data_IF_542602853457
#
_entry.id   IF_542602853457
#
_cell.length_a   1.000
_cell.length_b   1.000
_cell.length_c   1.000
_cell.angle_alpha   90.00
_cell.angle_beta   90.00
_cell.angle_gamma   90.00
#
_symmetry.space_group_name_H-M   'P 1'
#
loop_
_entity.id
_entity.type
_entity.pdbx_description
1 polymer ?
#
# COMPACT_ATOMS: atom_id res chain seq x y z
N UNK A 1 9.47 4.78 -8.07
CA UNK A 1 8.03 4.86 -7.61
C UNK A 1 6.77 3.61 -7.90
N UNK A 2 6.68 3.41 -9.20
CA UNK A 2 6.18 1.58 -9.71
C UNK A 2 6.47 1.09 -9.02
N UNK A 3 7.97 0.52 -8.97
CA UNK A 3 8.03 -0.59 -7.93
C UNK A 3 8.07 -0.65 -6.77
N UNK A 4 8.06 0.94 -6.13
CA UNK A 4 7.02 0.83 -4.52
C UNK A 4 5.78 0.15 -4.71
N UNK A 5 4.98 0.96 -5.41
CA UNK A 5 3.42 1.14 -5.62
C UNK A 5 2.91 -0.82 -5.60
N UNK A 6 4.06 -1.10 -6.48
CA UNK A 6 3.62 -2.85 -6.94
C UNK A 6 4.29 -3.69 -5.59
N UNK A 7 4.82 -3.18 -4.95
CA UNK A 7 5.97 -3.92 -4.08
C UNK A 7 5.15 -4.51 -2.59
N UNK A 8 4.46 -3.07 -2.57
CA UNK A 8 3.25 -3.17 -1.07
C UNK A 8 2.09 -4.31 -1.61
N UNK A 9 1.53 -4.05 -2.68
CA UNK A 9 0.97 -5.27 -3.11
C UNK A 9 1.34 -7.15 -3.37
N UNK A 10 2.41 -6.55 -3.99
CA UNK A 10 2.92 -8.06 -4.27
C UNK A 10 3.09 -8.94 -3.08
N UNK A 11 3.92 -8.13 -2.04
CA UNK A 11 4.13 -8.82 -0.85
C UNK A 11 2.35 -8.91 0.33
N UNK A 12 1.42 -8.51 0.03
CA UNK A 12 -0.11 -8.16 0.19
C UNK A 12 -0.60 -10.25 -0.29
N UNK A 13 -0.12 -10.24 -2.01
CA UNK A 13 -0.59 -11.26 -2.35
C UNK A 13 0.16 -12.66 -2.20
N UNK A 14 1.74 -12.24 -2.14
CA UNK A 14 2.62 -13.02 -1.13
C UNK A 14 1.65 -13.65 0.08
N UNK A 15 1.95 -12.86 0.96
CA UNK A 15 1.41 -13.80 2.04
C UNK A 15 0.40 -14.20 1.92
N UNK A 16 -0.65 -14.11 1.26
CA UNK A 16 -2.05 -14.89 1.16
C UNK A 16 -1.64 -16.10 0.15
N UNK A 17 -0.87 -16.39 -0.56
CA UNK A 17 -0.58 -17.42 -1.13
C UNK A 17 0.50 -18.24 -0.38
N UNK A 18 1.17 -17.40 0.74
CA UNK A 18 1.96 -18.47 1.62
C UNK A 18 0.81 -19.16 2.80
N UNK A 19 0.02 -18.62 3.22
CA UNK A 19 -1.24 -18.77 3.87
C UNK A 19 -1.78 -19.86 3.72
N UNK A 20 -2.50 -19.79 1.73
CA UNK A 20 -3.21 -20.55 0.79
C UNK A 20 -2.03 -22.19 1.23
N UNK A 21 -0.76 -21.73 1.09
CA UNK A 21 -0.11 -22.89 0.76
C UNK A 21 -0.06 -24.35 2.37
N UNK A 22 0.46 -23.53 3.35
CA UNK A 22 0.54 -23.90 4.57
C UNK A 22 -0.74 -24.41 5.15
N UNK A 23 -1.80 -23.77 5.49
CA UNK A 23 -2.74 -23.63 6.43
C UNK A 23 -4.20 -24.53 5.17
N UNK A 24 -4.16 -24.58 3.83
CA UNK A 24 -5.22 -24.63 3.30
C UNK A 24 -6.61 -22.91 3.09
N UNK A 25 -6.79 -23.46 1.59
CA UNK A 25 -7.39 -22.05 1.09
C UNK A 25 -8.84 -22.08 2.20
N UNK A 26 -9.28 -22.60 2.93
CA UNK A 26 -10.67 -22.13 3.45
C UNK A 26 -10.15 -22.46 4.91
N UNK A 27 -8.82 -22.59 5.38
CA UNK A 27 -8.74 -22.28 6.96
C UNK A 27 -8.87 -21.35 7.31
N UNK A 28 -9.28 -21.37 8.85
CA UNK A 28 -9.26 -19.88 9.32
C UNK A 28 -8.26 -18.98 9.55
N UNK A 29 -7.14 -19.48 9.51
CA UNK A 29 -6.14 -18.15 9.36
C UNK A 29 -5.80 -17.54 8.33
N UNK A 30 -6.45 -18.66 6.74
CA UNK A 30 -6.59 -17.70 5.67
C UNK A 30 -7.89 -16.98 5.77
N UNK A 31 -8.76 -17.70 6.21
CA UNK A 31 -9.99 -16.30 5.59
C UNK A 31 -9.68 -15.48 6.60
N UNK A 32 -9.58 -15.47 8.07
CA UNK A 32 -9.25 -14.13 8.69
C UNK A 32 -8.50 -12.99 8.24
N UNK A 33 -6.83 -13.40 7.48
CA UNK A 33 -6.27 -12.72 6.14
C UNK A 33 -6.73 -11.92 5.62
N UNK A 34 -7.75 -12.61 4.84
CA UNK A 34 -8.54 -11.89 3.97
C UNK A 34 -9.55 -10.87 4.53
N UNK A 35 -10.20 -11.18 5.49
CA UNK A 35 -10.71 -10.14 5.98
C UNK A 35 -10.49 -9.34 6.41
N UNK A 36 -9.00 -9.00 6.73
CA UNK A 36 -8.53 -7.98 7.49
C UNK A 36 -7.78 -7.22 6.29
N UNK A 37 -7.09 -7.85 5.17
CA UNK A 37 -7.04 -7.09 3.74
C UNK A 37 -8.06 -6.51 3.20
N UNK A 38 -9.40 -7.15 2.96
CA UNK A 38 -10.69 -6.49 2.57
C UNK A 38 -10.95 -5.38 3.57
N UNK A 39 -10.73 -5.74 4.86
CA UNK A 39 -11.09 -4.25 6.02
C UNK A 39 -10.70 -3.09 5.73
N UNK A 40 -8.92 -3.40 5.23
CA UNK A 40 -7.96 -2.38 4.81
C UNK A 40 -8.59 -1.94 3.69
N UNK A 41 -8.84 -2.50 2.56
CA UNK A 41 -9.06 -1.94 1.16
C UNK A 41 -10.32 -1.08 1.55
N UNK A 42 -11.24 -1.12 2.09
CA UNK A 42 -12.75 -0.67 2.21
C UNK A 42 -13.07 0.41 3.50
N UNK A 43 -11.80 0.32 4.61
CA UNK A 43 -12.01 1.10 5.23
C UNK A 43 -10.26 2.35 5.50
N UNK A 44 -9.21 1.86 4.53
CA UNK A 44 -8.46 2.83 4.84
C UNK A 44 -8.06 3.37 3.58
N UNK A 45 -8.10 4.65 3.28
CA UNK A 45 -7.56 5.35 2.21
C UNK A 45 -6.53 5.23 1.54
N UNK A 46 -5.52 5.38 1.98
CA UNK A 46 -4.03 4.86 1.57
C UNK A 46 -3.87 3.66 0.88
N UNK A 47 -3.82 2.58 1.62
CA UNK A 47 -4.68 1.25 0.76
C UNK A 47 -5.04 1.45 0.07
N UNK A 48 -6.50 1.29 0.02
CA UNK A 48 -7.25 1.76 -1.10
C UNK A 48 -6.69 2.58 -2.28
N UNK A 49 -6.02 3.42 -2.13
CA UNK A 49 -5.16 4.46 -3.05
C UNK A 49 -3.70 3.53 -3.82
N UNK A 50 -3.28 3.03 -2.97
CA UNK A 50 -2.17 2.40 -3.42
C UNK A 50 -2.09 1.36 -4.36
N UNK A 51 -3.45 0.71 -3.91
CA UNK A 51 -4.18 -0.74 -4.71
C UNK A 51 -4.51 -0.60 -6.08
N UNK A 52 -5.52 0.90 -6.24
CA UNK A 52 -6.07 1.43 -7.67
C UNK A 52 -4.70 1.92 -8.35
N UNK A 53 -3.50 2.83 -7.62
CA UNK A 53 -2.39 3.07 -8.49
C UNK A 53 -1.69 1.76 -8.86
N UNK A 54 -1.44 0.96 -8.17
CA UNK A 54 -0.85 -0.13 -8.89
C UNK A 54 -1.33 -0.90 -10.31
N UNK A 55 -2.77 -1.00 -10.54
CA UNK A 55 -3.44 -1.19 -11.61
C UNK A 55 -3.38 -0.04 -12.70
N UNK A 56 -3.61 1.08 -11.92
CA UNK A 56 -3.16 2.11 -13.21
C UNK A 56 -1.89 2.03 -13.89
N UNK A 57 -0.71 2.00 -12.96
CA UNK A 57 0.49 1.78 -13.62
C UNK A 57 1.18 0.69 -13.94
N UNK A 58 0.34 -0.58 -13.91
CA UNK A 58 0.67 -2.27 -14.35
C UNK A 58 -0.11 -1.73 -15.76
N UNK A 59 -0.89 -0.87 -16.33
CA UNK A 59 -1.87 -1.06 -17.53
C UNK A 59 -0.91 0.27 -18.49
N UNK A 60 0.48 0.27 -18.07
CA UNK A 60 1.30 1.30 -19.13
C UNK A 60 1.28 2.61 -18.57
N UNK A 61 0.50 3.62 -18.03
CA UNK A 61 0.11 4.74 -17.84
C UNK A 61 1.04 5.51 -17.14
N UNK A 62 1.07 6.85 -17.59
CA UNK A 62 2.31 7.48 -17.16
C UNK A 62 2.65 7.26 -15.59
N UNK A 63 3.72 6.85 -15.40
CA UNK A 63 4.43 7.04 -13.46
C UNK A 63 4.42 8.12 -13.78
N UNK A 64 4.07 8.57 -12.20
CA UNK A 64 4.62 10.03 -11.41
C UNK A 64 5.79 10.69 -11.98
N UNK A 65 5.14 12.14 -12.20
CA UNK A 65 6.19 13.12 -12.36
C UNK A 65 6.84 13.31 -11.02
N UNK A 66 8.15 13.78 -11.30
CA UNK A 66 8.71 14.43 -9.63
C UNK A 66 8.62 15.95 -10.00
N UNK A 67 8.15 16.54 -9.17
CA UNK A 67 8.34 17.68 -9.22
C UNK A 67 8.58 18.32 -7.77
N UNK A 68 10.24 19.44 -8.03
CA UNK A 68 11.17 20.06 -6.75
C UNK A 68 10.74 21.50 -7.16
N UNK A 69 10.68 21.73 -5.62
CA UNK A 69 10.47 23.75 -5.84
C UNK A 69 11.94 23.69 -5.16
N UNK A 70 13.51 23.12 -5.64
CA UNK A 70 14.55 23.80 -5.02
C UNK A 70 15.29 22.48 -4.03
N UNK A 71 14.23 22.56 -2.93
CA UNK A 71 14.52 21.69 -1.35
C UNK A 71 13.73 20.84 -1.34
N UNK A 72 12.31 20.27 -1.91
CA UNK A 72 12.06 18.96 -1.51
C UNK A 72 11.62 18.89 -3.27
N UNK A 73 11.35 17.53 -3.29
CA UNK A 73 10.93 16.38 -4.34
C UNK A 73 9.53 15.89 -4.03
N UNK A 74 8.85 16.01 -4.83
CA UNK A 74 7.53 15.03 -4.76
C UNK A 74 7.17 14.02 -5.42
N UNK A 75 6.83 12.83 -5.56
CA UNK A 75 6.28 12.06 -6.70
C UNK A 75 4.73 12.52 -6.35
N UNK A 76 4.48 13.08 -7.87
CA UNK A 76 3.05 13.01 -8.28
C UNK A 76 2.40 12.43 -9.60
N UNK A 77 1.34 12.03 -9.21
CA UNK A 77 0.54 11.74 -10.44
C UNK A 77 -0.74 12.99 -11.22
N UNK A 78 -0.87 13.44 -12.29
CA UNK A 78 -1.92 14.05 -12.60
C UNK A 78 -3.13 13.88 -12.87
N UNK A 79 -3.84 14.66 -11.70
CA UNK A 79 -5.22 14.00 -11.31
C UNK A 79 -6.19 13.75 -12.60
N UNK A 80 -5.92 14.56 -13.26
CA UNK A 80 -6.47 14.46 -14.50
C UNK A 80 -7.13 13.05 -14.99
N UNK A 81 -5.81 12.77 -16.04
CA UNK A 81 -4.82 11.09 -15.95
C UNK A 81 -5.95 10.42 -15.28
N UNK A 82 -5.87 10.44 -14.01
CA UNK A 82 -5.90 9.29 -12.87
C UNK A 82 -7.64 8.90 -13.10
N UNK A 83 -7.95 10.51 -13.50
CA UNK A 83 -9.90 10.62 -13.22
C UNK A 83 -10.52 9.53 -14.65
N UNK A 84 -9.62 10.17 -15.33
CA UNK A 84 -9.93 9.39 -16.69
C UNK A 84 -9.60 8.12 -17.09
N UNK A 85 -8.75 7.66 -16.78
CA UNK A 85 -8.31 6.66 -16.30
C UNK A 85 -9.15 5.18 -16.51
N UNK A 86 -9.43 4.45 -17.13
CA UNK A 86 -10.38 3.03 -17.07
C UNK A 86 -9.46 2.03 -15.79
N UNK A 87 -8.45 2.23 -16.18
CA UNK A 87 -7.29 1.21 -14.84
C UNK A 87 -7.43 1.72 -13.16
N UNK A 88 -8.11 3.06 -13.48
CA UNK A 88 -7.86 3.78 -11.97
C UNK A 88 -9.68 3.83 -11.79
N UNK A 89 -9.88 2.82 -10.81
CA UNK A 89 -11.34 3.43 -10.17
C UNK A 89 -11.49 3.63 -8.89
N UNK A 90 -11.90 4.84 -8.51
CA UNK A 90 -11.66 5.52 -7.40
C UNK A 90 -12.67 5.65 -7.08
N UNK A 91 -13.31 5.20 -5.77
CA UNK A 91 -14.48 5.52 -4.93
C UNK A 91 -14.36 7.13 -4.84
N UNK A 92 -16.11 7.84 -4.82
CA UNK A 92 -16.29 8.98 -5.11
C UNK A 92 -15.51 9.63 -3.80
N UNK A 93 -15.64 9.00 -2.92
CA UNK A 93 -14.92 9.21 -1.16
C UNK A 93 -13.24 9.71 -1.34
N UNK A 94 -12.75 8.70 -2.13
CA UNK A 94 -11.17 8.78 -2.23
C UNK A 94 -11.29 9.90 -3.25
N UNK A 95 -11.55 10.19 -4.19
CA UNK A 95 -11.96 11.12 -5.41
C UNK A 95 -11.54 12.43 -4.10
N UNK A 96 -12.83 12.76 -3.69
CA UNK A 96 -13.38 13.91 -3.16
C UNK A 96 -11.68 14.10 -1.65
N UNK A 97 -11.42 13.28 -1.76
CA UNK A 97 -10.01 13.30 -0.45
C UNK A 97 -8.62 13.56 -1.27
N UNK A 98 -8.88 13.23 -2.41
CA UNK A 98 -7.50 13.45 -3.17
C UNK A 98 -7.68 15.02 -3.59
N UNK A 99 -8.81 15.57 -3.67
CA UNK A 99 -8.64 16.64 -4.24
C UNK A 99 -7.95 17.31 -2.51
N UNK A 100 -8.22 17.43 -1.82
CA UNK A 100 -7.68 17.90 -0.67
C UNK A 100 -6.12 18.00 -0.79
N UNK A 101 -5.36 17.14 -1.45
CA UNK A 101 -4.11 17.19 -1.07
C UNK A 101 -3.52 17.31 -2.24
N UNK A 102 -4.66 17.54 -3.87
CA UNK A 102 -4.14 18.41 -5.22
C UNK A 102 -3.43 19.97 -4.69
N UNK A 103 -2.96 20.36 -5.92
CA UNK A 103 -1.83 21.51 -5.81
C UNK A 103 -1.74 21.59 -7.34
N UNK A 104 -2.18 22.75 -7.77
CA UNK A 104 -1.30 23.00 -9.26
C UNK A 104 0.26 23.46 -9.58
N UNK A 105 0.72 23.06 -10.02
CA UNK A 105 2.06 23.21 -10.03
C UNK A 105 2.49 24.59 -11.05
N UNK A 106 1.48 24.59 -11.63
CA UNK A 106 1.68 26.24 -12.28
C UNK A 106 0.64 27.35 -11.93
N UNK A 107 0.38 28.43 -11.53
CA UNK A 107 -0.82 29.48 -10.71
C UNK A 107 -1.99 29.31 -11.59
N UNK A 108 -1.69 29.42 -13.11
CA UNK A 108 -2.64 30.11 -14.06
C UNK A 108 -3.57 28.85 -14.72
N UNK A 109 -3.02 27.64 -14.78
CA UNK A 109 -3.69 26.61 -16.05
C UNK A 109 -2.56 24.98 -15.75
N UNK A 110 -2.30 24.86 -14.97
CA UNK A 110 -1.18 23.75 -14.95
C UNK A 110 -2.07 22.38 -14.65
N UNK A 111 -1.42 21.05 -14.81
CA UNK A 111 -2.04 20.27 -14.26
C UNK A 111 -2.10 20.02 -12.91
N UNK A 112 -3.37 19.25 -12.47
CA UNK A 112 -3.59 19.20 -10.83
C UNK A 112 -2.85 18.42 -10.34
N UNK A 113 -2.06 17.76 -9.64
CA UNK A 113 -1.43 17.23 -9.25
C UNK A 113 -1.65 16.43 -7.82
N UNK A 114 -1.85 15.25 -7.98
CA UNK A 114 -2.10 14.73 -6.62
C UNK A 114 -0.60 14.06 -6.35
N UNK A 115 -0.15 14.86 -4.91
CA UNK A 115 0.82 14.29 -4.63
C UNK A 115 0.75 13.05 -3.31
N UNK A 116 1.36 11.81 -3.73
CA UNK A 116 1.62 10.51 -2.90
C UNK A 116 2.48 10.57 -1.73
N UNK A 117 2.97 11.36 -1.54
CA UNK A 117 4.08 11.60 -0.42
C UNK A 117 3.25 11.40 1.03
N UNK A 118 2.39 12.19 1.41
CA UNK A 118 1.38 11.78 2.36
C UNK A 118 0.76 10.60 2.77
N UNK A 119 0.29 9.93 1.77
CA UNK A 119 0.20 8.34 1.61
C UNK A 119 0.67 7.03 2.08
N UNK A 120 2.18 7.73 1.56
CA UNK A 120 3.12 6.77 1.73
C UNK A 120 2.94 5.82 3.17
N UNK A 121 3.40 6.86 4.26
CA UNK A 121 3.16 6.96 5.41
C UNK A 121 2.36 6.04 6.25
N UNK A 122 0.78 6.26 6.02
CA UNK A 122 -0.15 6.09 6.30
C UNK A 122 -0.20 4.56 5.40
N UNK A 123 -0.17 4.18 4.23
CA UNK A 123 0.03 2.72 3.46
C UNK A 123 1.36 1.71 3.83
N UNK A 124 2.25 2.34 4.79
CA UNK A 124 3.55 1.58 5.38
C UNK A 124 3.07 1.42 6.28
N UNK A 125 2.42 1.88 7.07
CA UNK A 125 1.28 1.38 8.65
C UNK A 125 0.67 0.44 8.24
N UNK A 126 -0.15 0.65 7.36
CA UNK A 126 -1.17 -0.54 6.54
C UNK A 126 -0.75 -1.55 6.01
N UNK A 127 0.34 -1.72 5.54
CA UNK A 127 1.01 -3.02 5.00
C UNK A 127 1.61 -3.86 5.98
N UNK A 128 2.51 -2.85 7.28
CA UNK A 128 3.33 -3.57 8.29
C UNK A 128 1.74 -4.13 9.61
N UNK A 129 0.68 -3.66 9.81
CA UNK A 129 -0.42 -4.00 10.26
C UNK A 129 -0.91 -5.40 9.07
N UNK A 130 -0.84 -5.60 8.37
CA UNK A 130 -0.88 -6.85 7.41
C UNK A 130 -0.49 -7.77 7.64
N UNK A 131 0.92 -7.16 8.29
CA UNK A 131 2.49 -8.28 8.23
C UNK A 131 2.03 -8.61 9.28
N UNK A 132 2.13 -7.91 10.30
CA UNK A 132 1.55 -8.79 11.43
C UNK A 132 0.59 -9.70 11.98
N UNK A 133 -0.98 -9.31 11.08
CA UNK A 133 -1.55 -10.10 10.87
C UNK A 133 -1.62 -11.50 10.34
N UNK A 134 -0.94 -11.69 9.32
CA UNK A 134 -0.34 -12.62 8.51
C UNK A 134 0.71 -13.52 9.77
N UNK A 135 1.51 -13.06 10.22
CA UNK A 135 2.61 -13.63 11.29
C UNK A 135 1.81 -14.11 12.38
N UNK A 136 0.97 -13.62 13.27
CA UNK A 136 0.01 -14.21 13.70
C UNK A 136 -1.10 -15.31 13.32
N UNK A 137 -1.50 -15.21 12.11
CA UNK A 137 -2.02 -16.40 11.29
C UNK A 137 -1.37 -17.68 11.60
N UNK A 138 -0.05 -17.69 11.05
CA UNK A 138 1.03 -18.79 10.61
C UNK A 138 1.31 -19.16 12.17
N UNK A 139 1.52 -18.22 13.31
CA UNK A 139 2.18 -18.52 14.55
C UNK A 139 0.83 -19.61 15.02
N UNK A 140 -0.27 -19.21 15.28
CA UNK A 140 -0.89 -20.34 15.32
C UNK A 140 -1.29 -21.64 15.19
N UNK A 141 -1.11 -21.43 13.42
CA UNK A 141 -1.20 -22.79 13.04
C UNK A 141 -0.18 -23.70 12.95
N UNK A 142 1.23 -22.94 13.06
CA UNK A 142 2.47 -24.03 13.29
C UNK A 142 2.58 -24.01 14.61
N UNK A 143 2.01 -24.21 15.80
CA UNK A 143 1.86 -24.37 17.16
C UNK A 143 3.09 -24.80 18.17
N UNK A 144 3.96 -23.84 17.51
CA UNK A 144 5.66 -23.92 17.75
C UNK A 144 6.91 -24.19 16.99
N UNK A 145 6.73 -23.01 16.27
CA UNK A 145 7.59 -22.63 15.35
C UNK A 145 8.45 -21.93 16.26
N UNK A 146 9.26 -22.09 16.74
CA UNK A 146 10.22 -21.95 17.28
C UNK A 146 10.61 -20.37 17.57
N UNK A 147 11.19 -19.32 18.75
CA UNK A 147 11.54 -18.35 19.35
C UNK A 147 12.70 -18.18 17.95
N UNK A 148 13.21 -18.61 17.55
CA UNK A 148 13.89 -18.50 16.55
C UNK A 148 13.55 -18.23 15.47
N UNK A 149 12.42 -18.14 14.80
CA UNK A 149 12.33 -17.67 13.57
C UNK A 149 11.79 -16.46 14.05
N UNK A 150 11.46 -15.81 15.41
CA UNK A 150 10.98 -14.27 15.59
C UNK A 150 12.08 -13.63 15.95
N UNK A 151 13.37 -14.56 16.52
CA UNK A 151 14.74 -14.08 16.37
C UNK A 151 15.55 -13.27 14.81
N UNK A 152 14.94 -14.31 13.95
CA UNK A 152 15.09 -13.50 12.56
C UNK A 152 14.86 -12.82 12.20
N UNK A 153 13.00 -12.39 12.42
CA UNK A 153 12.22 -11.43 12.18
C UNK A 153 12.76 -10.55 12.88
N UNK A 154 13.07 -10.32 14.23
CA UNK A 154 13.30 -8.87 14.99
C UNK A 154 14.66 -8.74 14.38
N UNK A 155 15.69 -9.25 13.65
CA UNK A 155 16.49 -8.63 13.27
C UNK A 155 16.70 -8.23 11.83
N UNK A 156 15.56 -7.66 11.31
CA UNK A 156 15.42 -7.40 9.78
C UNK A 156 15.24 -5.96 10.00
N UNK A 157 16.38 -5.47 9.20
CA UNK A 157 16.30 -3.93 9.56
C UNK A 157 15.46 -2.72 8.95
N UNK A 158 14.29 -3.34 8.19
CA UNK A 158 13.43 -2.64 7.66
C UNK A 158 11.87 -2.70 8.56
N UNK A 159 12.18 -3.78 10.27
CA UNK A 159 11.29 -3.18 11.00
C UNK A 159 11.17 -2.50 11.98
N UNK A 160 12.71 -2.78 11.87
CA UNK A 160 13.70 -1.62 13.70
C UNK A 160 14.03 -0.28 13.90
N UNK A 161 13.08 0.25 12.51
CA UNK A 161 13.78 2.02 12.11
C UNK A 161 12.62 2.70 13.03
N UNK A 162 11.97 2.39 13.41
CA UNK A 162 11.06 3.42 14.21
C UNK A 162 10.75 2.92 15.65
N UNK A 163 12.08 3.06 17.06
CA UNK A 163 12.17 3.13 18.34
C UNK A 163 13.01 4.26 18.91
N UNK A 164 12.88 5.36 17.97
CA UNK A 164 13.74 6.28 18.96
C UNK A 164 13.35 7.63 18.02
N UNK A 165 12.45 8.16 18.81
CA UNK A 165 11.49 9.57 19.12
C UNK A 165 10.30 9.40 19.67
#
# INVERSE_FOLDING_TARGET
MANYISAGRNLADSMEGILKAETGKDSFACQRYKQAASEKYDKKQAYYLFYELRNYVQHGQTVASTYGNGKRFYACFDLGQLRESAHFSAKPKIIASMDKWAYRIDELDGPIKLSIGHYVEEFNYEIRDLYASFLNAIQKHIGGVSKSFYRMLSRCPLLCSNRTR
#
